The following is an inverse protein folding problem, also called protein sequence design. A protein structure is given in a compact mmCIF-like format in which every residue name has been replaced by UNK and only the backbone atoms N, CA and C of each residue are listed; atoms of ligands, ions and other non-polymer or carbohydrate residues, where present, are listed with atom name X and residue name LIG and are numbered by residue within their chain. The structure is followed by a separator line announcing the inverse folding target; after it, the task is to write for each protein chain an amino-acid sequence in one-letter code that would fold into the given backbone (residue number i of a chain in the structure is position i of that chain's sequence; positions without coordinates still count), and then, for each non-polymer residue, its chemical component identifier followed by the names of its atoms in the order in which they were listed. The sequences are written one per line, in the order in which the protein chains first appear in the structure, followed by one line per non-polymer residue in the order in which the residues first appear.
data_IF_671631201152
#
_entry.id   IF_671631201152
#
_cell.length_a   1.000
_cell.length_b   1.000
_cell.length_c   1.000
_cell.angle_alpha   90.00
_cell.angle_beta   90.00
_cell.angle_gamma   90.00
#
_symmetry.space_group_name_H-M   'P 1'
#
loop_
_entity.id
_entity.type
_entity.pdbx_description
1 polymer ?
#
# COMPACT_ATOMS: atom_id res chain seq x y z
N UNK A 1 4.31 -31.42 -10.17
CA UNK A 1 3.96 -30.21 -9.51
C UNK A 1 2.89 -30.57 -8.55
N UNK A 2 2.90 -30.52 -7.48
CA UNK A 2 2.00 -30.98 -6.32
C UNK A 2 1.03 -29.80 -6.43
N UNK A 3 -0.39 -30.35 -6.94
CA UNK A 3 -1.29 -29.36 -6.60
C UNK A 3 -2.01 -28.98 -5.17
N UNK A 4 -1.15 -28.36 -4.56
CA UNK A 4 -1.38 -27.53 -3.50
C UNK A 4 -2.59 -26.89 -3.63
N UNK A 5 -3.83 -26.73 -2.91
CA UNK A 5 -5.05 -25.95 -2.51
C UNK A 5 -4.71 -24.89 -2.28
N UNK A 6 -4.89 -24.15 -2.52
CA UNK A 6 -5.37 -22.36 -2.39
C UNK A 6 -5.86 -22.19 -0.87
N UNK A 7 -4.89 -21.82 -0.16
CA UNK A 7 -5.05 -21.66 1.36
C UNK A 7 -5.94 -20.53 1.88
N UNK A 8 -6.76 -21.16 2.81
CA UNK A 8 -7.88 -20.28 3.36
C UNK A 8 -7.51 -18.64 3.56
N UNK A 9 -6.55 -18.43 3.90
CA UNK A 9 -5.34 -17.47 4.50
C UNK A 9 -5.35 -16.15 3.33
N UNK A 10 -4.95 -16.68 1.74
CA UNK A 10 -4.72 -16.20 0.78
C UNK A 10 -6.30 -15.97 -0.21
N UNK A 11 -6.88 -16.61 0.22
CA UNK A 11 -8.33 -16.49 -0.51
C UNK A 11 -9.44 -15.14 0.64
N UNK A 12 -9.19 -14.92 1.93
CA UNK A 12 -9.67 -13.63 2.77
C UNK A 12 -8.92 -12.43 2.68
N UNK A 13 -7.66 -12.76 2.29
CA UNK A 13 -6.40 -11.81 2.05
C UNK A 13 -6.53 -10.94 0.33
N UNK A 14 -7.03 -11.82 -0.38
CA UNK A 14 -7.79 -11.37 -1.80
C UNK A 14 -9.10 -10.65 -1.63
N UNK A 15 -9.85 -11.15 -1.19
CA UNK A 15 -11.29 -10.43 -0.92
C UNK A 15 -11.23 -9.43 -0.11
N UNK A 16 -10.14 -9.27 1.12
CA UNK A 16 -9.73 -7.48 2.02
C UNK A 16 -9.72 -6.07 0.51
N UNK A 17 -9.74 -6.85 -0.66
CA UNK A 17 -9.22 -5.61 -1.78
C UNK A 17 -10.88 -4.73 -3.01
N UNK A 18 -11.77 -6.60 -2.22
CA UNK A 18 -13.23 -6.21 -2.29
C UNK A 18 -13.97 -5.44 -1.62
N UNK A 19 -13.61 -5.12 -0.37
CA UNK A 19 -14.57 -4.60 0.58
C UNK A 19 -14.57 -3.66 0.25
N UNK A 20 -13.94 -2.57 -0.60
CA UNK A 20 -13.90 -1.10 -0.84
C UNK A 20 -15.30 -1.12 -1.52
N UNK A 21 -15.70 -1.60 -2.19
CA UNK A 21 -17.49 -2.21 -2.83
C UNK A 21 -18.45 -1.74 -1.61
N UNK A 22 -18.05 -1.89 -0.17
CA UNK A 22 -18.84 -2.08 0.48
C UNK A 22 -18.65 -1.25 1.72
N UNK A 23 -17.36 -0.23 1.77
CA UNK A 23 -17.40 0.40 2.91
C UNK A 23 -18.42 1.62 3.53
N UNK A 24 -18.32 1.83 4.32
CA UNK A 24 -19.51 2.74 5.04
C UNK A 24 -18.68 4.41 5.54
N UNK A 25 -17.14 4.32 5.33
CA UNK A 25 -16.36 5.21 5.19
C UNK A 25 -15.91 5.77 4.49
N UNK A 26 -15.32 7.10 3.61
CA UNK A 26 -14.73 7.52 2.68
C UNK A 26 -13.29 7.69 2.42
N UNK A 27 -12.85 6.77 3.37
CA UNK A 27 -11.55 6.75 3.22
C UNK A 27 -11.24 5.06 3.39
N UNK A 28 -12.00 4.42 2.57
CA UNK A 28 -11.92 3.11 2.84
C UNK A 28 -11.61 2.32 3.87
N UNK A 29 -12.16 2.35 5.19
CA UNK A 29 -11.60 2.28 6.55
C UNK A 29 -11.42 1.03 6.85
N UNK A 30 -10.84 0.85 7.99
CA UNK A 30 -10.03 -0.58 8.32
C UNK A 30 -11.12 -1.35 9.08
N UNK A 31 -12.31 -1.14 9.60
CA UNK A 31 -13.69 -1.33 9.92
C UNK A 31 -14.21 -2.43 9.37
N UNK A 32 -14.36 -2.08 7.95
CA UNK A 32 -14.54 -3.44 7.23
C UNK A 32 -13.63 -4.29 6.92
N UNK A 33 -12.72 -4.56 7.59
CA UNK A 33 -11.61 -5.94 7.64
C UNK A 33 -12.04 -6.41 8.56
N UNK A 34 -12.61 -6.07 9.87
CA UNK A 34 -13.24 -6.57 11.19
C UNK A 34 -13.54 -8.34 10.81
N UNK A 35 -14.57 -8.24 10.16
CA UNK A 35 -15.52 -9.60 9.40
C UNK A 35 -14.46 -10.55 9.22
N UNK A 36 -13.78 -10.38 8.03
CA UNK A 36 -13.17 -11.21 7.79
C UNK A 36 -11.39 -11.44 8.49
N UNK A 37 -11.21 -10.54 9.97
CA UNK A 37 -9.99 -10.94 10.82
C UNK A 37 -10.52 -12.11 11.24
N UNK A 38 -11.70 -12.09 12.00
CA UNK A 38 -12.79 -12.48 12.69
C UNK A 38 -13.16 -14.22 12.10
N UNK A 39 -13.25 -14.07 11.17
CA UNK A 39 -13.18 -15.61 10.11
C UNK A 39 -12.02 -16.18 10.01
N UNK A 40 -11.12 -15.60 9.42
CA UNK A 40 -9.54 -16.18 9.72
C UNK A 40 -9.10 -16.27 11.10
N UNK A 41 -9.20 -15.76 12.03
CA UNK A 41 -8.89 -15.84 13.37
C UNK A 41 -9.45 -17.32 13.88
N UNK A 42 -10.71 -17.44 13.96
CA UNK A 42 -11.60 -18.44 13.97
C UNK A 42 -10.76 -20.36 13.17
N UNK A 43 -11.01 -19.81 11.88
CA UNK A 43 -10.37 -20.76 11.07
C UNK A 43 -9.22 -20.67 11.59
N UNK A 44 -7.92 -20.42 12.12
CA UNK A 44 -6.87 -20.58 12.22
C UNK A 44 -6.83 -21.70 13.69
N UNK A 45 -8.03 -21.01 14.62
CA UNK A 45 -8.07 -21.80 15.99
C UNK A 45 -8.79 -23.54 16.23
N UNK A 46 -9.26 -22.84 15.08
CA UNK A 46 -10.32 -24.43 14.93
C UNK A 46 -10.47 -25.48 14.17
N UNK A 47 -9.43 -25.15 13.11
CA UNK A 47 -9.26 -25.73 11.91
C UNK A 47 -7.76 -26.07 11.81
N UNK A 48 -7.36 -24.66 11.48
CA UNK A 48 -6.11 -25.27 11.03
C UNK A 48 -4.78 -25.25 12.39
N UNK A 49 -5.12 -25.59 13.79
CA UNK A 49 -4.52 -25.73 14.88
C UNK A 49 -3.31 -25.02 15.15
N UNK A 50 -2.63 -24.00 14.18
CA UNK A 50 -1.44 -23.02 14.41
C UNK A 50 -1.40 -21.91 14.49
N UNK A 51 -1.37 -21.64 15.85
CA UNK A 51 -1.23 -20.41 16.54
C UNK A 51 -0.24 -19.89 16.50
N UNK A 52 0.73 -20.31 16.30
CA UNK A 52 2.34 -19.96 16.45
C UNK A 52 2.50 -18.68 15.55
N UNK A 53 2.63 -17.41 16.36
CA UNK A 53 2.65 -16.12 15.95
C UNK A 53 4.24 -16.00 15.38
N UNK A 54 4.80 -16.31 14.69
CA UNK A 54 6.47 -15.63 13.89
C UNK A 54 6.72 -14.45 14.21
N UNK A 55 7.22 -13.95 15.52
CA UNK A 55 7.14 -12.93 15.52
C UNK A 55 8.78 -11.81 15.49
N UNK A 56 8.97 -11.54 13.39
CA UNK A 56 10.57 -10.81 13.64
C UNK A 56 10.50 -9.43 13.82
N UNK A 57 11.87 -8.78 13.38
CA UNK A 57 12.12 -8.06 13.71
C UNK A 57 10.79 -6.81 13.28
N UNK A 58 10.02 -6.57 12.21
CA UNK A 58 9.61 -5.80 11.75
C UNK A 58 7.95 -5.66 12.48
N UNK A 59 7.63 -7.06 12.56
CA UNK A 59 6.28 -7.39 13.89
C UNK A 59 6.78 -7.23 14.95
N UNK A 60 7.94 -7.15 15.90
CA UNK A 60 8.64 -6.48 16.82
C UNK A 60 8.15 -5.03 16.83
N UNK A 61 8.67 -4.18 15.86
CA UNK A 61 8.63 -2.61 15.95
C UNK A 61 6.86 -2.21 15.85
N UNK A 62 5.94 -2.89 14.70
CA UNK A 62 5.01 -2.87 14.66
C UNK A 62 4.21 -2.81 15.90
N UNK A 63 4.54 -3.92 17.30
CA UNK A 63 3.95 -4.28 18.37
C UNK A 63 4.31 -2.98 19.50
N UNK A 64 5.61 -2.83 19.20
CA UNK A 64 6.10 -1.44 19.74
C UNK A 64 5.41 -0.10 19.31
N UNK A 65 5.18 0.00 18.13
CA UNK A 65 4.25 0.91 18.33
C UNK A 65 2.88 1.18 18.22
N UNK A 66 2.34 0.03 18.32
CA UNK A 66 0.66 -0.48 19.26
C UNK A 66 0.80 0.36 20.27
N UNK A 67 1.68 -0.23 21.34
CA UNK A 67 1.92 -0.01 22.73
C UNK A 67 2.20 1.29 23.23
N UNK A 68 3.04 1.99 22.10
CA UNK A 68 3.04 3.20 22.18
C UNK A 68 2.08 4.12 21.83
N UNK A 69 0.78 3.72 21.31
CA UNK A 69 -0.50 4.23 21.34
C UNK A 69 -1.53 4.35 22.02
N UNK A 70 -0.63 2.93 22.93
CA UNK A 70 -1.71 2.77 24.23
C UNK A 70 -1.22 3.75 25.31
N UNK A 71 0.49 3.64 25.19
CA UNK A 71 0.61 5.12 26.16
C UNK A 71 0.42 6.28 25.78
N UNK A 72 -0.07 6.63 24.96
CA UNK A 72 -0.18 8.28 24.28
C UNK A 72 -1.46 7.74 24.55
N UNK A 73 -2.22 7.31 24.59
CA UNK A 73 -4.56 7.29 24.53
C UNK A 73 -4.33 7.50 26.07
N UNK A 74 -3.45 6.73 27.27
CA UNK A 74 -3.87 6.79 28.54
C UNK A 74 -3.23 7.74 29.21
N UNK A 75 -1.60 8.60 28.51
CA UNK A 75 -1.63 10.43 28.74
C UNK A 75 -1.89 11.17 28.93
N UNK A 76 -3.08 10.65 27.41
CA UNK A 76 -4.16 11.87 27.06
C UNK A 76 -5.52 11.75 27.66
N UNK A 77 -5.49 10.78 28.26
CA UNK A 77 -7.15 10.23 29.03
C UNK A 77 -6.88 11.39 29.93
N UNK A 78 -5.71 11.28 30.46
CA UNK A 78 -5.19 11.84 32.12
C UNK A 78 -5.27 13.42 31.90
N UNK A 79 -4.42 13.85 30.71
CA UNK A 79 -4.28 15.06 30.73
C UNK A 79 -5.10 16.02 29.90
N UNK A 80 -6.07 14.98 29.25
CA UNK A 80 -6.91 16.04 28.28
C UNK A 80 -8.48 15.84 28.24
N UNK A 81 -8.72 15.40 29.52
CA UNK A 81 -10.00 14.29 29.45
C UNK A 81 -11.36 14.97 28.87
N UNK A 82 -11.37 16.43 28.96
CA UNK A 82 -12.54 17.05 28.94
C UNK A 82 -12.29 16.87 26.85
N UNK A 83 -11.49 16.54 26.21
CA UNK A 83 -11.51 16.34 25.26
C UNK A 83 -11.65 14.79 24.59
N UNK A 84 -11.59 13.94 25.46
CA UNK A 84 -11.68 12.55 25.38
C UNK A 84 -13.36 12.07 25.31
N UNK A 85 -13.17 10.92 23.83
CA UNK A 85 -14.46 10.38 24.00
C UNK A 85 -14.56 9.22 23.14
N UNK A 86 -15.38 8.20 23.24
CA UNK A 86 -15.83 7.36 22.43
C UNK A 86 -15.12 6.91 21.14
N UNK A 87 -15.11 7.97 20.45
CA UNK A 87 -14.22 7.98 19.09
C UNK A 87 -12.33 7.84 19.09
N UNK A 88 -12.24 8.30 20.50
CA UNK A 88 -10.45 7.94 20.87
C UNK A 88 -10.69 6.24 20.84
N UNK A 89 -11.25 5.94 21.83
CA UNK A 89 -11.19 4.54 21.41
C UNK A 89 -11.26 3.67 20.30
N UNK A 90 -12.07 4.34 19.68
CA UNK A 90 -12.59 3.66 18.40
C UNK A 90 -11.42 3.47 17.13
N UNK A 91 -10.43 4.76 17.39
CA UNK A 91 -9.01 5.27 16.89
C UNK A 91 -8.45 4.25 17.07
N UNK A 92 -8.65 3.84 18.66
CA UNK A 92 -6.89 3.13 19.20
C UNK A 92 -7.64 1.37 18.64
N UNK A 93 -8.72 1.47 18.69
CA UNK A 93 -9.26 -0.21 18.30
C UNK A 93 -8.80 -0.67 16.72
N UNK A 94 -8.94 0.62 15.73
CA UNK A 94 -8.58 0.58 14.42
C UNK A 94 -7.06 -0.40 14.21
N UNK A 95 -6.22 0.73 14.97
CA UNK A 95 -4.41 0.25 14.79
C UNK A 95 -4.63 -1.08 15.80
N UNK A 96 -4.95 -1.64 16.15
CA UNK A 96 -5.69 -2.84 17.04
C UNK A 96 -6.09 -3.63 15.95
N UNK A 97 -6.60 -3.37 15.42
CA UNK A 97 -7.56 -4.53 14.28
C UNK A 97 -6.36 -4.55 13.12
N UNK A 98 -5.68 -3.56 12.83
CA UNK A 98 -4.46 -3.13 11.37
C UNK A 98 -3.73 -3.97 11.96
N UNK A 99 -3.12 -4.06 13.28
CA UNK A 99 -2.18 -5.02 13.82
C UNK A 99 -2.66 -6.55 13.71
N UNK A 100 -3.48 -7.03 13.94
CA UNK A 100 -3.77 -8.66 14.31
C UNK A 100 -3.76 -8.48 12.63
N UNK A 101 -4.36 -7.78 12.01
CA UNK A 101 -4.91 -8.21 10.44
C UNK A 101 -3.61 -8.24 9.70
N UNK A 102 -2.50 -7.65 10.22
CA UNK A 102 -1.30 -7.63 9.60
C UNK A 102 -0.75 -8.97 9.72
N UNK A 103 -0.14 -9.25 11.29
CA UNK A 103 -0.22 -10.35 11.87
C UNK A 103 -0.37 -11.87 11.46
N UNK A 104 -2.11 -11.29 11.39
CA UNK A 104 -2.73 -13.29 10.65
C UNK A 104 -2.39 -13.39 9.42
N UNK A 105 -1.97 -12.61 8.71
CA UNK A 105 -2.12 -12.62 7.43
C UNK A 105 -1.19 -12.97 6.67
N UNK A 106 0.18 -12.31 7.56
CA UNK A 106 1.52 -12.59 6.77
C UNK A 106 2.58 -13.95 8.27
N UNK A 107 1.61 -14.83 8.66
CA UNK A 107 2.32 -15.42 9.79
C UNK A 107 2.23 -16.65 8.73
N UNK A 108 2.56 -16.42 7.53
CA UNK A 108 2.70 -17.88 6.45
C UNK A 108 3.44 -17.50 5.21
N UNK A 109 4.27 -18.57 4.88
CA UNK A 109 4.64 -18.39 3.32
C UNK A 109 3.76 -18.26 2.67
N UNK A 110 3.86 -17.89 1.90
CA UNK A 110 2.27 -17.80 0.31
C UNK A 110 3.78 -18.51 -0.99
N UNK A 111 2.72 -19.44 -1.56
CA UNK A 111 3.01 -19.87 -2.38
C UNK A 111 3.14 -18.87 -4.14
N UNK A 112 3.78 -19.54 -5.06
CA UNK A 112 3.44 -18.44 -6.45
C UNK A 112 1.73 -18.19 -7.39
N UNK A 113 1.56 -19.79 -6.90
CA UNK A 113 0.04 -19.41 -7.10
C UNK A 113 -0.93 -18.56 -5.97
N UNK A 114 -0.76 -18.37 -4.97
CA UNK A 114 -1.59 -18.09 -4.05
C UNK A 114 -1.08 -16.49 -4.30
N UNK A 115 0.41 -16.12 -4.27
CA UNK A 115 0.85 -14.62 -4.91
C UNK A 115 0.20 -13.98 -5.98
N UNK A 116 -0.27 -14.78 -6.90
CA UNK A 116 -0.59 -14.85 -8.93
C UNK A 116 -2.04 -14.55 -8.46
N UNK A 117 -3.13 -15.19 -7.45
CA UNK A 117 -4.59 -14.91 -7.22
C UNK A 117 -4.98 -13.90 -6.15
N UNK A 118 -3.90 -13.27 -4.86
CA UNK A 118 -4.04 -11.97 -4.37
C UNK A 118 -3.51 -10.63 -5.41
N UNK A 119 -2.74 -11.04 -6.58
CA UNK A 119 -2.43 -9.98 -6.98
C UNK A 119 -3.47 -9.85 -8.56
N UNK A 120 -4.01 -11.18 -9.10
CA UNK A 120 -4.94 -10.55 -9.92
C UNK A 120 -6.38 -10.14 -9.14
N UNK A 121 -6.78 -10.70 -7.74
CA UNK A 121 -7.84 -9.80 -7.18
C UNK A 121 -7.48 -8.64 -7.24
N UNK A 122 -6.67 -7.70 -6.46
CA UNK A 122 -6.23 -6.62 -6.40
C UNK A 122 -6.43 -6.01 -7.73
N UNK A 123 -5.59 -5.95 -9.01
CA UNK A 123 -5.74 -6.17 -10.26
C UNK A 123 -7.50 -5.90 -10.65
N UNK A 124 -8.03 -6.72 -10.98
CA UNK A 124 -9.38 -6.90 -10.81
C UNK A 124 -10.26 -5.47 -10.42
N UNK A 125 -9.71 -5.75 -8.94
CA UNK A 125 -10.65 -4.46 -7.96
C UNK A 125 -10.44 -3.07 -8.66
N UNK A 126 -9.18 -2.85 -8.84
CA UNK A 126 -8.78 -1.21 -9.43
C UNK A 126 -9.29 -1.48 -10.86
N UNK A 127 -9.55 -1.81 -11.36
CA UNK A 127 -10.11 -2.03 -13.00
C UNK A 127 -11.62 -1.86 -12.62
N UNK A 128 -12.24 -2.19 -11.58
CA UNK A 128 -13.79 -1.88 -11.64
C UNK A 128 -14.05 -0.41 -10.90
N UNK A 129 -12.75 -0.14 -9.62
CA UNK A 129 -12.74 1.09 -9.33
C UNK A 129 -12.98 1.91 -10.73
N UNK A 130 -11.92 1.87 -11.41
CA UNK A 130 -11.56 3.26 -12.55
C UNK A 130 -13.00 2.94 -13.34
N UNK A 131 -13.47 1.71 -13.74
CA UNK A 131 -14.72 1.82 -14.68
C UNK A 131 -16.14 2.70 -13.56
N UNK A 132 -15.94 2.50 -12.44
CA UNK A 132 -17.16 3.61 -11.84
C UNK A 132 -16.26 5.17 -11.73
N UNK A 133 -15.39 4.83 -11.33
CA UNK A 133 -15.11 6.67 -11.76
C UNK A 133 -15.03 7.30 -13.33
N UNK A 134 -15.12 6.44 -14.58
CA UNK A 134 -15.36 6.68 -15.81
C UNK A 134 -16.76 6.95 -15.97
N UNK A 135 -17.66 6.01 -15.57
CA UNK A 135 -18.90 5.78 -15.51
C UNK A 135 -19.44 7.29 -14.74
N UNK A 136 -19.08 7.97 -13.77
CA UNK A 136 -19.22 8.96 -12.99
C UNK A 136 -19.14 9.91 -13.92
N UNK A 137 -17.73 10.17 -14.88
CA UNK A 137 -17.31 10.95 -16.01
C UNK A 137 -18.81 10.87 -16.93
N UNK A 138 -18.89 10.02 -17.72
CA UNK A 138 -19.31 9.85 -18.21
C UNK A 138 -21.32 10.24 -18.52
N UNK A 139 -21.62 10.06 -16.97
CA UNK A 139 -22.81 10.33 -16.26
C UNK A 139 -22.94 12.13 -16.33
N UNK A 140 -21.78 12.89 -16.45
CA UNK A 140 -21.79 14.00 -16.36
C UNK A 140 -21.79 14.79 -15.12
N UNK A 141 -20.73 14.24 -14.20
CA UNK A 141 -20.28 14.88 -12.97
C UNK A 141 -19.22 16.11 -13.09
N UNK A 142 -19.47 17.28 -12.95
CA UNK A 142 -18.60 18.12 -13.16
C UNK A 142 -18.32 18.09 -11.29
N UNK A 143 -16.63 18.42 -11.39
CA UNK A 143 -15.93 18.73 -10.22
C UNK A 143 -15.09 17.49 -10.06
N UNK A 144 -15.21 16.97 -8.49
CA UNK A 144 -14.99 15.98 -7.84
C UNK A 144 -15.07 14.71 -8.58
N UNK A 145 -14.28 13.72 -9.46
CA UNK A 145 -15.31 12.34 -9.49
C UNK A 145 -14.60 11.68 -8.70
N UNK A 146 -15.18 10.95 -7.80
CA UNK A 146 -15.38 10.28 -6.71
C UNK A 146 -16.03 8.89 -6.97
N UNK A 147 -15.84 7.92 -6.64
CA UNK A 147 -16.21 6.43 -6.62
C UNK A 147 -17.61 6.57 -5.90
N UNK A 148 -18.58 5.94 -6.26
CA UNK A 148 -19.78 5.91 -5.29
C UNK A 148 -19.69 4.69 -5.43
N UNK A 149 -19.86 3.63 -3.94
CA UNK A 149 -19.78 2.54 -3.87
C UNK A 149 -21.01 1.19 -3.53
N UNK A 150 -21.60 0.45 -3.72
CA UNK A 150 -22.09 -0.32 -3.88
C UNK A 150 -23.36 -0.42 -2.48
N UNK A 151 -23.09 1.11 -1.29
CA UNK A 151 -23.96 1.27 -0.25
C UNK A 151 -23.99 2.72 -0.41
N UNK A 152 -23.85 3.28 -1.89
CA UNK A 152 -24.31 4.69 -1.78
C UNK A 152 -22.85 5.38 -0.95
N UNK A 153 -22.04 5.00 -1.04
CA UNK A 153 -21.15 5.87 0.01
C UNK A 153 -20.07 6.29 -1.25
N UNK A 154 -19.87 7.78 -0.79
CA UNK A 154 -18.69 8.32 -1.75
C UNK A 154 -17.43 8.27 -0.92
N UNK A 155 -16.69 7.46 -2.07
CA UNK A 155 -15.08 7.02 -1.44
C UNK A 155 -14.10 8.22 -2.12
N UNK A 156 -13.05 8.92 -1.32
CA UNK A 156 -12.20 10.07 -1.75
C UNK A 156 -11.44 9.91 -2.63
N UNK A 157 -11.60 10.52 -3.99
CA UNK A 157 -10.83 10.12 -5.22
C UNK A 157 -8.91 9.77 -4.62
N UNK A 158 -8.30 10.37 -4.18
CA UNK A 158 -7.32 10.36 -3.57
C UNK A 158 -6.83 8.85 -3.14
N UNK A 159 -7.86 7.99 -2.37
CA UNK A 159 -7.77 6.75 -1.62
C UNK A 159 -7.75 5.55 -2.84
N UNK A 160 -9.10 5.95 -3.73
CA UNK A 160 -9.40 5.12 -5.24
C UNK A 160 -8.22 5.39 -5.55
N UNK A 161 -7.86 6.31 -6.40
CA UNK A 161 -6.62 6.87 -7.09
C UNK A 161 -5.13 6.27 -6.77
N UNK A 162 -4.72 5.88 -5.35
CA UNK A 162 -3.74 5.56 -4.51
C UNK A 162 -3.48 3.49 -5.13
N UNK A 163 -5.22 3.19 -4.81
CA UNK A 163 -5.28 1.94 -4.86
C UNK A 163 -4.91 1.79 -6.28
N UNK A 164 -5.91 2.18 -7.40
CA UNK A 164 -5.83 2.26 -8.70
C UNK A 164 -3.91 2.00 -9.17
N UNK A 165 -3.26 3.25 -9.31
CA UNK A 165 -2.00 3.83 -9.19
C UNK A 165 -1.17 2.69 -8.59
N UNK A 166 -1.67 2.03 -7.44
CA UNK A 166 -0.68 0.54 -6.85
C UNK A 166 -0.51 -0.75 -7.55
N UNK A 167 -2.12 -0.62 -8.41
CA UNK A 167 -2.53 -2.43 -9.15
C UNK A 167 -1.54 -2.16 -10.44
N UNK A 168 -1.82 -1.02 -11.03
CA UNK A 168 -1.17 -0.72 -12.15
C UNK A 168 0.66 -0.57 -12.37
N UNK A 169 0.92 -0.51 -11.44
CA UNK A 169 2.47 -1.44 -11.02
C UNK A 169 2.72 -2.75 -11.71
N UNK A 170 1.64 -3.78 -11.01
CA UNK A 170 1.66 -4.47 -11.13
C UNK A 170 1.25 -4.98 -12.50
N UNK A 171 0.71 -4.77 -13.57
CA UNK A 171 0.25 -4.87 -14.26
C UNK A 171 1.60 -4.20 -15.43
N UNK A 172 1.49 -2.92 -15.06
CA UNK A 172 2.76 -2.65 -16.32
C UNK A 172 4.19 -3.72 -15.60
N UNK A 173 4.70 -4.04 -14.73
CA UNK A 173 5.64 -5.09 -14.21
C UNK A 173 5.19 -6.76 -15.69
N UNK A 174 3.52 -6.83 -15.52
CA UNK A 174 3.40 -7.97 -16.40
C UNK A 174 3.50 -7.91 -17.89
N UNK A 175 3.34 -6.92 -18.30
CA UNK A 175 3.87 -6.18 -19.67
C UNK A 175 4.88 -6.36 -19.83
N UNK A 176 5.74 -5.82 -18.87
CA UNK A 176 7.14 -5.39 -19.31
C UNK A 176 7.99 -6.98 -19.11
N UNK A 177 7.12 -8.43 -18.72
CA UNK A 177 7.87 -9.29 -18.37
C UNK A 177 7.74 -10.01 -19.48
N UNK A 178 9.17 -10.80 -19.73
CA UNK A 178 9.43 -12.11 -21.14
C UNK A 178 8.21 -12.75 -21.41
N UNK A 179 8.50 -13.39 -20.10
CA UNK A 179 7.50 -14.62 -19.69
C UNK A 179 6.28 -14.73 -19.98
N UNK A 180 5.19 -13.57 -20.24
CA UNK A 180 4.04 -13.84 -20.45
C UNK A 180 4.13 -14.05 -21.54
N UNK A 181 2.15 -14.64 -21.63
CA UNK A 181 1.85 -15.51 -23.15
C UNK A 181 1.38 -13.84 -23.50
N UNK A 182 1.27 -13.49 -25.00
CA UNK A 182 1.18 -12.34 -25.74
C UNK A 182 -0.48 -12.05 -24.93
N UNK A 183 -1.60 -12.63 -25.46
CA UNK A 183 -2.89 -12.63 -25.05
C UNK A 183 -3.17 -11.99 -23.79
N UNK A 184 -2.03 -12.46 -22.52
CA UNK A 184 -2.29 -11.97 -21.27
C UNK A 184 -1.58 -10.19 -21.44
N UNK A 185 -0.62 -10.10 -22.15
CA UNK A 185 -0.42 -8.50 -22.17
C UNK A 185 -1.12 -7.52 -22.69
N UNK A 186 -1.91 -8.35 -23.85
CA UNK A 186 -3.10 -7.70 -24.44
C UNK A 186 -4.14 -6.80 -23.29
N UNK A 187 -4.57 -8.09 -22.45
CA UNK A 187 -5.71 -7.78 -21.57
C UNK A 187 -5.00 -6.46 -20.93
N UNK A 188 -3.82 -7.20 -20.47
CA UNK A 188 -2.59 -5.89 -19.34
C UNK A 188 -2.46 -4.74 -20.27
N UNK A 189 -2.43 -4.56 -20.98
CA UNK A 189 -2.83 -3.24 -21.93
C UNK A 189 -3.81 -2.59 -21.72
N UNK A 190 -4.88 -3.31 -21.86
CA UNK A 190 -6.28 -2.42 -21.71
C UNK A 190 -6.79 -2.35 -19.93
N UNK A 191 -6.27 -2.92 -19.58
CA UNK A 191 -6.25 -2.65 -17.63
C UNK A 191 -5.21 -1.47 -17.41
N UNK A 192 -4.26 -1.80 -18.45
CA UNK A 192 -2.88 -0.31 -17.94
C UNK A 192 -3.70 1.02 -18.70
N UNK A 193 -4.53 0.94 -19.46
CA UNK A 193 -4.93 2.18 -20.43
C UNK A 193 -6.68 3.04 -19.54
N UNK A 194 -7.66 1.88 -18.55
CA UNK A 194 -8.34 2.05 -18.30
C UNK A 194 -8.18 2.52 -16.86
N UNK A 195 -6.88 1.99 -16.01
CA UNK A 195 -6.54 2.51 -14.52
C UNK A 195 -6.06 3.75 -15.25
N UNK A 196 -4.94 4.49 -15.60
CA UNK A 196 -4.22 5.66 -16.20
C UNK A 196 -5.52 6.30 -16.44
N UNK A 197 -6.37 6.18 -17.53
CA UNK A 197 -6.85 7.30 -17.58
C UNK A 197 -8.13 7.79 -16.59
N UNK A 198 -8.41 6.29 -15.28
CA UNK A 198 -9.23 6.87 -13.79
C UNK A 198 -8.26 7.60 -13.24
N UNK A 199 -7.26 7.30 -13.38
CA UNK A 199 -5.98 8.11 -12.09
C UNK A 199 -6.37 9.44 -13.01
N UNK A 200 -6.56 9.60 -14.39
CA UNK A 200 -6.34 11.12 -14.39
C UNK A 200 -7.55 11.97 -14.19
N UNK A 201 -8.57 11.15 -14.82
CA UNK A 201 -10.32 11.94 -14.31
C UNK A 201 -10.18 12.24 -12.57
N UNK A 202 -9.53 10.73 -11.80
CA UNK A 202 -10.29 11.46 -10.38
C UNK A 202 -9.22 12.86 -10.01
N UNK A 203 -8.17 13.33 -10.90
CA UNK A 203 -7.25 14.94 -10.12
C UNK A 203 -6.80 14.50 -9.09
N UNK A 204 -6.28 13.36 -8.66
CA UNK A 204 -5.63 13.24 -7.69
C UNK A 204 -3.97 13.31 -8.23
N UNK A 205 -3.14 14.41 -8.01
CA UNK A 205 -2.13 14.75 -8.46
C UNK A 205 -0.97 14.02 -7.90
N UNK A 206 -1.36 13.35 -6.89
CA UNK A 206 0.00 12.43 -5.90
C UNK A 206 -0.62 11.50 -7.04
N UNK A 207 -1.75 10.48 -7.15
CA UNK A 207 -1.46 9.32 -8.01
C UNK A 207 -0.86 9.27 -8.96
N UNK A 208 -1.08 10.09 -9.82
CA UNK A 208 -0.90 10.34 -11.32
C UNK A 208 0.94 10.61 -11.58
N UNK A 209 1.02 12.04 -10.58
CA UNK A 209 2.67 11.98 -10.64
C UNK A 209 3.90 10.75 -10.08
N UNK A 210 2.86 10.32 -8.94
CA UNK A 210 3.63 9.53 -8.31
C UNK A 210 3.74 7.73 -9.33
N UNK A 211 2.61 7.55 -9.91
CA UNK A 211 2.68 6.73 -10.69
C UNK A 211 3.59 6.73 -12.15
N UNK A 212 3.61 7.97 -12.74
CA UNK A 212 4.43 8.43 -13.52
C UNK A 212 5.89 7.94 -13.75
N UNK A 213 6.41 8.16 -12.38
CA UNK A 213 7.77 8.40 -11.52
C UNK A 213 8.22 6.86 -12.26
N UNK A 214 7.35 6.25 -10.98
CA UNK A 214 7.49 4.90 -10.58
C UNK A 214 7.43 4.13 -11.72
N UNK A 215 6.67 4.13 -12.80
CA UNK A 215 6.76 3.60 -14.05
C UNK A 215 8.22 3.74 -14.99
N UNK A 216 8.63 4.84 -14.71
CA UNK A 216 9.80 5.68 -15.16
C UNK A 216 10.46 4.67 -14.34
N UNK A 217 11.09 4.37 -12.92
CA UNK A 217 11.75 3.80 -12.37
C UNK A 217 11.55 2.46 -12.65
N UNK A 218 10.62 1.45 -12.79
CA UNK A 218 10.26 0.24 -13.33
C UNK A 218 10.64 -0.24 -14.69
N UNK A 219 10.74 0.67 -15.30
CA UNK A 219 11.31 0.38 -16.75
C UNK A 219 13.19 0.48 -16.62
N UNK A 220 13.40 1.95 -16.06
CA UNK A 220 14.69 2.00 -15.66
C UNK A 220 15.50 0.79 -15.21
N UNK A 221 14.81 -0.06 -13.92
CA UNK A 221 15.52 -0.87 -13.33
C UNK A 221 15.32 -2.07 -14.13
N UNK A 222 13.94 -3.06 -15.11
CA UNK A 222 14.16 -3.29 -15.56
C UNK A 222 14.83 -3.84 -17.43
N UNK A 223 15.27 -2.71 -17.23
CA UNK A 223 15.84 -2.01 -18.63
C UNK A 223 17.55 -2.93 -17.92
N UNK A 224 18.17 -1.74 -17.12
CA UNK A 224 19.55 -2.27 -17.06
C UNK A 224 19.82 -4.06 -16.69
N UNK A 225 18.83 -4.59 -16.44
CA UNK A 225 18.46 -6.31 -15.87
C UNK A 225 19.19 -6.94 -17.17
N UNK A 226 18.71 -6.62 -18.00
CA UNK A 226 19.00 -7.05 -19.68
C UNK A 226 18.80 -6.12 -20.69
N UNK A 227 20.08 -5.39 -20.91
CA UNK A 227 20.06 -4.21 -22.27
C UNK A 227 19.53 -5.25 -23.70
N UNK A 228 18.66 -4.90 -24.18
CA UNK A 228 18.90 -5.63 -25.44
C UNK A 228 17.75 -4.27 -26.07
N UNK A 229 18.44 -4.65 -27.57
CA UNK A 229 17.40 -3.82 -28.83
C UNK A 229 16.08 -3.66 -28.71
N UNK A 230 15.43 -5.11 -28.72
CA UNK A 230 13.83 -5.38 -28.13
C UNK A 230 13.28 -4.12 -27.26
N UNK A 231 13.99 -4.15 -26.27
CA UNK A 231 13.45 -3.32 -25.11
C UNK A 231 13.41 -2.23 -25.19
N UNK A 232 14.41 -1.52 -25.92
CA UNK A 232 14.34 -0.27 -26.20
C UNK A 232 13.27 0.37 -27.43
N UNK A 233 13.64 -0.81 -28.15
CA UNK A 233 12.27 -0.44 -29.08
C UNK A 233 10.47 -0.28 -28.50
N UNK A 234 10.84 -1.54 -28.02
CA UNK A 234 9.16 -1.71 -26.86
C UNK A 234 9.01 0.07 -26.13
N UNK A 235 9.76 0.41 -25.29
CA UNK A 235 9.70 1.48 -24.68
C UNK A 235 9.57 2.79 -25.26
N UNK A 236 10.75 2.93 -26.33
CA UNK A 236 9.92 3.91 -27.21
C UNK A 236 8.42 3.69 -27.95
N UNK A 237 7.54 2.75 -28.07
CA UNK A 237 7.09 2.45 -28.70
C UNK A 237 5.77 3.03 -27.02
N UNK A 238 5.82 2.55 -26.19
CA UNK A 238 5.09 2.41 -24.86
C UNK A 238 5.03 4.23 -24.36
N UNK A 239 6.37 4.98 -24.54
CA UNK A 239 6.20 6.12 -24.61
C UNK A 239 5.24 7.09 -25.58
N UNK A 240 5.53 6.76 -26.81
CA UNK A 240 4.52 6.67 -27.45
C UNK A 240 3.03 6.77 -27.44
N UNK A 241 2.65 5.22 -27.60
CA UNK A 241 1.38 5.26 -27.15
C UNK A 241 0.86 6.30 -25.61
N UNK A 242 1.82 5.80 -24.42
CA UNK A 242 1.43 6.94 -23.45
C UNK A 242 1.20 8.26 -23.74
N UNK A 243 2.23 8.70 -24.61
CA UNK A 243 1.48 10.21 -24.82
C UNK A 243 0.66 10.29 -25.75
N UNK A 244 0.33 10.00 -26.75
CA UNK A 244 -0.92 9.94 -27.98
C UNK A 244 -2.15 9.93 -26.56
N UNK A 245 -2.17 8.77 -26.07
CA UNK A 245 -2.94 9.23 -24.91
C UNK A 245 -3.42 9.91 -24.02
N UNK A 246 -2.08 10.20 -24.07
CA UNK A 246 -2.50 11.40 -22.98
C UNK A 246 -2.69 12.29 -23.71
N UNK A 247 -2.51 13.10 -25.02
CA UNK A 247 -2.68 14.71 -25.42
C UNK A 247 -4.37 14.16 -25.80
N UNK A 248 -4.50 13.16 -26.21
CA UNK A 248 -6.14 12.90 -26.21
C UNK A 248 -6.92 12.95 -25.14
N UNK A 249 -6.47 12.27 -23.67
CA UNK A 249 -7.22 12.66 -22.63
C UNK A 249 -7.41 13.94 -22.16
N UNK A 250 -6.59 14.26 -22.35
CA UNK A 250 -6.32 15.94 -22.04
C UNK A 250 -7.36 16.84 -22.60
N UNK A 251 -8.10 16.40 -24.03
CA UNK A 251 -9.01 16.86 -24.92
C UNK A 251 -10.65 16.54 -23.91
N UNK A 252 -10.57 15.31 -23.32
CA UNK A 252 -12.05 15.24 -22.39
C UNK A 252 -12.00 15.01 -21.17
N UNK A 253 -11.08 15.56 -20.47
CA UNK A 253 -10.51 15.72 -18.99
C UNK A 253 -11.51 16.96 -18.87
N UNK A 254 -12.41 17.17 -17.62
CA UNK A 254 -13.20 17.40 -17.15
C UNK A 254 -12.23 19.44 -16.74
N UNK A 255 -12.95 20.83 -16.94
CA UNK A 255 -11.96 21.57 -16.96
C UNK A 255 -12.37 21.46 -15.44
N UNK A 256 -12.99 21.20 -14.33
CA UNK A 256 -12.06 21.45 -13.28
C UNK A 256 -11.13 20.32 -12.80
N UNK A 257 -11.02 18.80 -13.48
CA UNK A 257 -9.57 18.32 -13.51
C UNK A 257 -8.55 18.88 -13.40
N UNK A 258 -9.00 19.68 -15.23
CA UNK A 258 -8.07 20.56 -15.74
C UNK A 258 -7.01 21.43 -14.88
N UNK A 259 -8.22 22.30 -14.37
CA UNK A 259 -7.94 23.41 -13.64
C UNK A 259 -6.60 23.14 -12.18
N UNK A 260 -7.30 21.82 -11.75
CA UNK A 260 -6.63 21.33 -10.49
C UNK A 260 -5.32 21.12 -10.86
N UNK A 261 -4.59 20.45 -12.11
CA UNK A 261 -3.80 19.94 -12.76
C UNK A 261 -2.43 21.30 -13.24
N UNK A 262 -3.15 22.20 -13.94
CA UNK A 262 -2.24 23.39 -14.87
C UNK A 262 -2.69 24.74 -14.24
N UNK A 263 -3.89 25.13 -13.54
CA UNK A 263 -3.98 26.18 -12.80
C UNK A 263 -3.12 26.26 -11.33
N UNK A 264 -2.25 27.60 -11.41
CA UNK A 264 -1.60 27.34 -10.15
C UNK A 264 -2.14 28.03 -9.49
N UNK A 265 -3.59 28.88 -9.47
CA UNK A 265 -4.48 29.25 -8.63
C UNK A 265 -5.32 28.48 -7.61
N UNK A 266 -5.93 27.34 -8.24
CA UNK A 266 -6.45 26.44 -7.74
C UNK A 266 -5.56 25.61 -7.33
N UNK A 267 -3.88 24.82 -7.32
CA UNK A 267 -3.04 24.32 -6.74
C UNK A 267 -2.47 25.08 -5.50
N UNK A 268 -2.36 26.26 -5.47
CA UNK A 268 -2.05 26.99 -4.74
C UNK A 268 -3.17 27.25 -3.30
N UNK A 269 -4.25 27.12 -3.38
CA UNK A 269 -5.32 26.84 -2.31
C UNK A 269 -5.27 25.82 -1.91
N UNK A 270 -4.98 25.01 -2.34
CA UNK A 270 -5.04 23.41 -1.73
C UNK A 270 -3.93 23.68 -1.29
N UNK A 271 -3.10 24.10 -2.09
CA UNK A 271 -0.97 23.33 -0.93
C UNK A 271 -1.31 24.31 0.22
N UNK A 272 -1.25 25.33 0.41
CA UNK A 272 -1.95 26.61 1.32
C UNK A 272 -2.15 25.85 2.50
N UNK A 273 -3.32 25.18 2.70
CA UNK A 273 -4.21 24.71 3.38
C UNK A 273 -3.55 23.06 4.14
N UNK A 274 -2.69 22.54 3.25
CA UNK A 274 -2.17 21.42 4.05
C UNK A 274 -0.48 21.89 4.41
N UNK A 275 -0.04 23.00 3.73
CA UNK A 275 0.95 23.36 4.56
C UNK A 275 0.54 24.04 6.15
N UNK A 276 -0.56 24.44 6.06
CA UNK A 276 -0.53 24.83 7.26
C UNK A 276 -1.29 24.33 7.81
N UNK A 277 -1.97 22.60 8.06
CA UNK A 277 -1.72 21.76 8.68
C UNK A 277 -0.33 21.19 9.26
N UNK A 278 0.22 20.98 8.49
CA UNK A 278 2.12 20.74 8.80
C UNK A 278 2.16 21.27 9.43
N UNK A 279 2.40 23.06 9.31
CA UNK A 279 2.70 23.35 10.62
C UNK A 279 2.01 23.70 11.61
N UNK A 280 0.85 23.31 11.98
CA UNK A 280 0.27 23.20 13.43
C UNK A 280 0.39 21.50 13.71
N UNK A 281 0.29 21.07 12.92
CA UNK A 281 0.95 19.33 13.26
C UNK A 281 2.28 19.40 14.48
N UNK A 282 3.65 20.37 13.77
CA UNK A 282 4.53 20.36 14.01
C UNK A 282 4.65 21.47 15.14
N UNK A 283 3.60 22.21 15.25
CA UNK A 283 3.62 22.92 16.29
C UNK A 283 3.01 22.54 17.78
N UNK A 284 2.36 21.33 17.44
CA UNK A 284 1.84 20.33 18.53
C UNK A 284 2.72 19.11 19.12
N UNK A 285 3.42 18.90 17.92
CA UNK A 285 4.36 17.98 18.77
C UNK A 285 5.83 18.37 18.83
N UNK A 286 6.13 20.00 18.82
CA UNK A 286 6.89 20.70 19.84
C UNK A 286 6.29 21.01 21.23
N UNK A 287 5.09 20.96 21.40
CA UNK A 287 4.44 20.82 22.83
C UNK A 287 4.81 19.52 23.38
N UNK A 288 4.49 18.07 22.82
CA UNK A 288 4.37 17.26 23.28
C UNK A 288 4.94 15.94 22.47
N UNK A 289 6.73 16.13 22.42
CA UNK A 289 7.20 15.43 21.17
C UNK A 289 7.14 14.07 22.05
N UNK A 290 7.26 13.48 22.89
CA UNK A 290 7.22 11.93 23.15
C UNK A 290 5.84 11.49 22.76
N UNK A 291 5.28 11.91 23.96
CA UNK A 291 3.76 10.51 23.34
C UNK A 291 2.70 11.09 22.85
N UNK A 292 2.66 12.40 22.26
CA UNK A 292 1.84 13.34 20.76
C UNK A 292 0.40 13.33 21.66
N UNK A 293 -0.47 13.36 20.63
CA UNK A 293 -1.86 13.51 21.39
C UNK A 293 -2.86 12.65 21.49
N UNK A 294 -2.49 11.08 21.03
CA UNK A 294 -3.25 10.27 20.62
C UNK A 294 -4.46 10.33 19.28
N UNK A 295 -5.08 9.60 19.19
CA UNK A 295 -5.92 10.07 17.86
C UNK A 295 -7.39 10.39 18.66
N UNK A 296 -8.05 10.69 17.04
CA UNK A 296 -8.87 12.23 17.55
C UNK A 296 -9.06 13.56 18.97
N UNK A 297 -7.96 13.36 19.48
CA UNK A 297 -7.74 14.33 20.65
C UNK A 297 -7.40 15.72 19.98
N UNK A 298 -5.83 15.56 19.14
CA UNK A 298 -5.59 16.79 18.71
C UNK A 298 -6.45 17.83 18.06
N UNK A 299 -7.35 17.91 17.40
CA UNK A 299 -8.35 18.05 16.32
C UNK A 299 -9.35 18.83 17.23
N UNK A 300 -9.37 18.41 18.63
CA UNK A 300 -10.58 19.09 19.84
C UNK A 300 -9.96 20.24 20.50
N UNK A 301 -8.55 19.66 20.57
CA UNK A 301 -8.36 21.15 21.34
C UNK A 301 -8.10 22.76 20.65
N UNK A 302 -8.42 23.43 21.57
CA UNK A 302 -8.69 24.72 20.46
C UNK A 302 -7.76 25.47 20.20
N UNK A 303 -6.71 25.36 20.97
CA UNK A 303 -5.60 26.01 20.28
C UNK A 303 -5.53 25.18 18.69
N UNK A 304 -5.35 24.06 18.50
CA UNK A 304 -5.49 23.01 17.19
C UNK A 304 -6.36 22.96 16.24
N UNK A 305 -7.33 23.41 16.26
CA UNK A 305 -8.92 22.95 15.94
C UNK A 305 -9.23 23.56 14.78
N UNK A 306 -8.67 25.14 15.13
CA UNK A 306 -8.61 26.03 14.09
C UNK A 306 -7.92 26.77 13.84
N UNK A 307 -7.99 26.98 12.61
CA UNK A 307 -6.58 27.77 12.13
C UNK A 307 -6.65 29.18 11.27
N UNK A 308 -7.22 30.91 11.23
CA UNK A 308 -6.87 31.40 10.70
C UNK A 308 -8.43 31.20 10.03
N UNK A 309 -9.37 30.63 10.52
CA UNK A 309 -11.18 30.51 9.71
C UNK A 309 -11.32 28.73 9.00
N UNK A 310 -9.95 27.94 9.24
CA UNK A 310 -9.98 27.00 8.38
C UNK A 310 -10.22 25.97 9.78
N UNK A 311 -11.40 25.53 9.70
CA UNK A 311 -11.46 24.23 10.43
C UNK A 311 -10.98 23.13 10.02
N UNK A 312 -9.70 22.31 10.95
CA UNK A 312 -8.84 20.86 10.73
C UNK A 312 -10.11 20.28 10.70
N UNK A 313 -10.25 19.34 9.61
CA UNK A 313 -11.12 17.69 9.67
C UNK A 313 -10.86 17.02 10.75
N UNK A 314 -11.99 16.87 11.44
CA UNK A 314 -11.37 15.91 12.88
C UNK A 314 -11.46 14.54 12.67
N UNK A 315 -10.38 14.56 11.66
CA UNK A 315 -10.17 12.77 11.48
C UNK A 315 -8.57 12.75 11.21
N UNK A 316 -8.07 13.55 10.41
CA UNK A 316 -6.89 13.84 9.85
C UNK A 316 -5.86 15.03 9.90
N UNK A 317 -5.48 15.20 11.14
CA UNK A 317 -5.02 16.12 11.67
C UNK A 317 -4.18 17.37 10.03
N UNK A 318 -2.93 16.65 10.10
CA UNK A 318 -2.07 17.10 9.03
C UNK A 318 -2.26 16.49 7.37
N UNK A 319 -3.16 15.59 7.28
CA UNK A 319 -3.57 15.09 6.11
C UNK A 319 -1.66 14.56 5.32
N UNK A 320 -1.43 13.41 5.83
CA UNK A 320 -0.13 13.31 5.93
C UNK A 320 0.11 11.88 6.73
N UNK A 321 0.43 10.61 6.43
CA UNK A 321 0.49 9.73 7.14
C UNK A 321 1.85 9.77 8.11
N UNK A 322 2.63 10.15 7.45
CA UNK A 322 4.06 10.16 9.05
C UNK A 322 3.86 11.34 10.08
N UNK A 323 3.17 12.54 9.65
CA UNK A 323 3.31 13.41 10.38
C UNK A 323 1.55 13.32 11.19
N UNK A 324 0.80 12.37 10.68
CA UNK A 324 -0.63 12.10 11.51
C UNK A 324 -0.34 11.07 12.68
N UNK A 325 1.35 10.06 12.22
CA UNK A 325 1.19 8.90 13.12
C UNK A 325 2.30 9.64 14.24
N UNK A 326 3.06 10.68 13.78
CA UNK A 326 3.75 11.43 14.76
C UNK A 326 3.32 12.36 15.83
N UNK A 327 1.89 12.92 15.40
CA UNK A 327 1.30 13.43 16.22
C UNK A 327 0.17 12.83 17.11
N UNK A 328 -0.45 11.63 16.53
CA UNK A 328 -0.82 10.53 17.65
C UNK A 328 0.00 9.91 18.57
N UNK A 329 1.33 9.60 18.44
CA UNK A 329 1.93 8.75 19.14
C UNK A 329 3.09 9.32 19.73
N UNK A 330 3.59 10.37 19.27
CA UNK A 330 5.02 11.08 19.31
C UNK A 330 5.80 10.18 18.74
N UNK A 331 7.28 10.38 19.45
CA UNK A 331 8.78 10.00 18.89
C UNK A 331 8.58 8.38 19.71
N UNK A 332 7.40 8.03 20.66
CA UNK A 332 7.77 6.39 21.41
C UNK A 332 7.23 5.86 19.78
N UNK A 333 6.14 6.30 19.16
CA UNK A 333 5.34 5.49 18.67
C UNK A 333 5.88 5.95 17.02
N UNK A 334 6.29 6.83 16.74
CA UNK A 334 7.04 7.21 15.55
C UNK A 334 8.44 6.73 15.36
N UNK A 335 9.23 6.32 16.28
CA UNK A 335 10.47 5.61 15.60
C UNK A 335 10.10 4.29 15.63
N UNK A 336 9.32 3.13 16.52
CA UNK A 336 9.16 1.59 16.26
C UNK A 336 8.70 2.06 14.50
N UNK A 337 7.62 2.54 14.16
CA UNK A 337 6.96 2.52 12.88
C UNK A 337 7.60 2.59 12.26
N UNK A 338 8.87 3.95 11.90
CA UNK A 338 9.54 4.32 10.90
C UNK A 338 10.61 2.97 10.76
N UNK A 339 10.80 2.33 12.10
CA UNK A 339 11.80 1.08 11.74
C UNK A 339 11.06 -0.01 11.62
N UNK A 340 9.63 -0.15 11.60
CA UNK A 340 9.18 -1.38 11.01
C UNK A 340 8.88 -1.06 9.21
N UNK A 341 8.92 0.13 8.92
CA UNK A 341 9.38 0.63 7.39
C UNK A 341 10.24 -0.47 6.96
N UNK A 342 11.47 0.64 7.77
CA UNK A 342 12.89 0.19 7.38
C UNK A 342 13.30 -1.36 7.46
N UNK A 343 12.84 -2.13 8.48
CA UNK A 343 12.94 -3.77 8.07
C UNK A 343 12.00 -4.17 7.39
N UNK A 344 10.88 -3.73 6.48
CA UNK A 344 10.42 -4.23 5.36
C UNK A 344 11.42 -3.56 4.15
N UNK A 345 11.37 -2.32 3.84
CA UNK A 345 11.85 -2.02 3.03
C UNK A 345 12.92 -2.51 2.71
N UNK A 346 14.57 -2.43 3.55
CA UNK A 346 15.85 -2.60 2.91
C UNK A 346 16.02 -4.19 2.33
N UNK A 347 15.03 -5.28 2.76
CA UNK A 347 14.98 -6.45 1.85
C UNK A 347 14.98 -6.17 0.59
N UNK A 348 14.16 -5.59 0.16
CA UNK A 348 14.42 -5.00 -1.37
C UNK A 348 15.74 -4.43 -1.84
N UNK A 349 15.82 -3.90 -1.34
CA UNK A 349 17.65 -3.48 -1.81
C UNK A 349 18.57 -4.48 -2.15
N UNK A 350 18.21 -5.45 -1.69
CA UNK A 350 19.20 -7.02 -2.04
C UNK A 350 19.19 -6.98 -3.67
N UNK A 351 20.27 -7.59 -4.13
CA UNK A 351 20.32 -7.78 -5.89
C UNK A 351 19.27 -9.00 -5.75
N UNK A 352 18.71 -8.74 -6.77
CA UNK A 352 17.52 -9.61 -7.58
C UNK A 352 15.97 -8.80 -7.27
N UNK A 353 15.99 -8.01 -6.22
CA UNK A 353 14.74 -7.66 -5.69
C UNK A 353 14.57 -6.36 -6.12
N UNK A 354 15.26 -5.76 -7.09
CA UNK A 354 15.07 -3.98 -7.15
C UNK A 354 13.84 -3.81 -7.99
N UNK A 355 13.21 -4.67 -8.84
CA UNK A 355 12.10 -4.73 -9.50
C UNK A 355 10.82 -4.30 -8.65
N UNK A 356 11.01 -4.71 -7.06
CA UNK A 356 9.91 -3.87 -6.41
C UNK A 356 9.67 -2.70 -5.92
N UNK A 357 10.96 -1.84 -6.24
CA UNK A 357 11.51 -0.34 -5.60
C UNK A 357 10.48 0.61 -6.43
N UNK A 358 10.02 0.27 -7.37
CA UNK A 358 9.42 1.37 -7.62
C UNK A 358 7.98 1.43 -7.00
N UNK A 359 7.37 0.17 -6.74
CA UNK A 359 6.10 -0.27 -5.38
C UNK A 359 6.67 0.80 -4.31
N UNK A 360 7.26 0.64 -3.82
CA UNK A 360 8.35 0.98 -2.46
C UNK A 360 8.23 2.91 -2.56
N UNK A 361 8.85 3.27 -3.66
CA UNK A 361 8.64 4.74 -3.98
C UNK A 361 7.09 5.18 -4.58
N UNK A 362 6.20 4.63 -4.86
CA UNK A 362 5.07 5.28 -5.03
C UNK A 362 4.11 4.95 -3.92
N UNK A 363 4.32 3.74 -3.26
CA UNK A 363 3.84 4.08 -1.83
C UNK A 363 4.15 4.50 -0.87
N UNK A 364 5.47 5.15 -0.73
CA UNK A 364 6.22 6.42 0.24
C UNK A 364 5.78 7.85 -0.41
N UNK A 365 5.48 8.31 -1.66
CA UNK A 365 5.15 9.33 -2.84
C UNK A 365 3.81 9.50 -2.37
N UNK A 366 2.81 8.52 -2.12
CA UNK A 366 1.25 8.80 -2.33
C UNK A 366 1.31 9.17 -1.11
N UNK A 367 1.83 8.54 0.30
CA UNK A 367 1.35 8.21 1.65
C UNK A 367 2.10 9.36 2.49
N UNK A 368 3.16 10.03 1.39
CA UNK A 368 3.87 11.38 2.17
C UNK A 368 2.62 12.78 1.61
N UNK A 369 1.68 12.57 0.96
CA UNK A 369 0.61 13.41 0.29
C UNK A 369 -0.71 13.05 0.67
N UNK A 370 -1.19 11.59 1.31
CA UNK A 370 -2.38 11.65 1.75
C UNK A 370 -2.44 11.35 3.35
N UNK A 371 -3.27 11.01 4.03
CA UNK A 371 -3.24 10.49 5.76
C UNK A 371 -4.04 9.30 4.97
N UNK A 372 -3.15 7.94 4.91
CA UNK A 372 -3.66 7.17 5.01
C UNK A 372 -3.53 5.62 5.75
N UNK A 373 -3.11 6.14 6.72
CA UNK A 373 -2.27 5.27 8.40
C UNK A 373 -3.55 4.32 9.09
N UNK A 374 -4.88 4.60 8.51
CA UNK A 374 -6.04 3.92 9.03
C UNK A 374 -7.25 3.68 7.31
N UNK A 375 -6.30 3.52 6.62
CA UNK A 375 -6.60 3.05 4.97
C UNK A 375 -6.40 1.40 4.73
N UNK A 376 -7.13 0.74 4.51
CA UNK A 376 -6.70 -0.79 4.12
C UNK A 376 -5.98 -0.99 3.16
N UNK A 377 -6.18 -0.11 2.26
CA UNK A 377 -5.54 0.29 0.41
C UNK A 377 -3.55 0.38 1.35
N UNK A 378 -3.42 1.43 2.35
CA UNK A 378 -1.87 1.57 3.36
C UNK A 378 -1.20 -0.02 3.61
N UNK A 379 -2.56 -0.32 4.37
CA UNK A 379 -2.13 -2.24 5.19
C UNK A 379 -2.12 -3.17 4.30
N UNK A 380 -2.49 -3.34 2.91
CA UNK A 380 -2.56 -4.21 2.48
C UNK A 380 -1.27 -3.61 1.28
N UNK A 381 -0.90 -3.05 1.06
CA UNK A 381 0.02 -3.19 0.24
C UNK A 381 1.40 -3.19 1.38
N UNK A 382 1.48 -2.86 2.59
CA UNK A 382 2.59 -3.63 3.35
C UNK A 382 2.39 -4.45 3.68
N UNK A 383 0.92 -5.51 3.94
CA UNK A 383 1.17 -6.70 3.66
C UNK A 383 1.34 -7.54 2.42
N UNK A 384 1.42 -7.10 1.62
CA UNK A 384 1.62 -7.44 -0.36
C UNK A 384 2.70 -7.69 0.23
N UNK A 385 4.05 -6.71 0.25
CA UNK A 385 5.02 -6.17 0.01
C UNK A 385 5.45 -7.64 1.27
N UNK A 386 4.74 -7.94 2.09
CA UNK A 386 5.47 -8.75 3.53
C UNK A 386 5.59 -10.35 2.56
N UNK A 387 4.77 -10.35 2.16
CA UNK A 387 4.35 -11.73 1.59
C UNK A 387 5.14 -12.18 0.27
N UNK A 388 5.48 -11.01 -0.79
CA UNK A 388 6.47 -10.97 -1.86
C UNK A 388 7.75 -10.96 -1.67
N UNK A 389 8.55 -10.67 0.10
CA UNK A 389 9.75 -10.93 0.61
C UNK A 389 9.39 -12.31 1.03
N UNK A 390 8.83 -12.22 1.80
CA UNK A 390 8.69 -13.90 2.47
C UNK A 390 8.84 -14.95 1.22
N UNK A 391 8.09 -14.81 0.58
CA UNK A 391 8.14 -15.69 -0.47
C UNK A 391 9.31 -16.02 -1.25
N UNK A 392 9.97 -14.91 -1.32
CA UNK A 392 11.47 -14.58 -2.02
C UNK A 392 12.73 -15.25 -1.04
N UNK A 393 12.04 -15.24 0.27
CA UNK A 393 13.69 -15.26 1.11
C UNK A 393 13.14 -17.02 1.27
N UNK A 394 12.14 -17.35 1.31
CA UNK A 394 11.89 -18.95 0.88
C UNK A 394 12.25 -19.65 -0.17
N UNK A 395 12.64 -19.07 -0.84
CA UNK A 395 12.86 -19.73 -2.38
C UNK A 395 14.30 -19.62 -2.20
N UNK A 396 15.27 -18.59 -1.96
CA UNK A 396 16.49 -17.98 -1.94
C UNK A 396 17.21 -19.44 -0.65
N UNK A 397 16.13 -19.35 0.53
CA UNK A 397 16.79 -20.52 1.25
C UNK A 397 16.67 -22.13 0.98
N UNK A 398 15.65 -22.48 -0.08
CA UNK A 398 15.45 -23.98 -0.69
C UNK A 398 16.92 -23.74 -1.30
N UNK A 399 17.15 -22.73 -2.61
CA UNK A 399 18.09 -23.04 -3.27
C UNK A 399 19.34 -23.13 -2.35
N UNK A 400 19.55 -22.38 -1.42
CA UNK A 400 20.85 -22.53 -1.16
C UNK A 400 21.04 -24.13 -0.37
N UNK A 401 20.24 -24.54 0.32
CA UNK A 401 20.21 -26.05 0.79
C UNK A 401 20.51 -26.62 -0.26
N UNK A 402 19.91 -27.32 -1.40
CA UNK A 402 20.15 -27.60 -2.54
C UNK A 402 21.65 -27.66 -3.07
N UNK A 403 21.81 -26.55 -3.48
CA UNK A 403 23.50 -26.25 -3.62
C UNK A 403 24.66 -27.27 -2.42
N UNK A 404 24.12 -26.71 -1.40
CA UNK A 404 25.23 -27.65 -0.45
C UNK A 404 24.67 -28.87 -0.26
N UNK A 405 23.63 -29.75 -0.68
CA UNK A 405 23.21 -30.84 -1.17
C UNK A 405 24.24 -31.75 -1.70
N UNK A 406 24.43 -31.11 -2.70
CA UNK A 406 24.95 -31.30 -4.48
C UNK A 406 26.60 -31.11 -4.24
N UNK A 407 27.07 -30.20 -3.50
CA UNK A 407 28.97 -30.12 -3.05
C UNK A 407 28.90 -31.08 -1.91
N UNK A 408 27.95 -31.38 -1.26
CA UNK A 408 28.18 -32.48 -0.26
C UNK A 408 28.17 -34.10 -0.98
N UNK A 409 27.62 -34.29 -1.80
CA UNK A 409 27.60 -35.35 -2.69
C UNK A 409 28.68 -35.52 -3.49
N UNK A 410 29.15 -34.63 -4.27
CA UNK A 410 30.66 -34.37 -5.10
C UNK A 410 31.66 -34.72 -3.91
N UNK A 411 31.39 -34.28 -2.68
CA UNK A 411 33.13 -34.81 -1.85
C UNK A 411 33.03 -35.82 -1.93
N UNK A 412 31.94 -36.68 -1.12
CA UNK A 412 31.30 -38.19 -0.83
C UNK A 412 32.33 -38.83 -1.80
N UNK A 413 31.65 -38.56 -3.43
CA UNK A 413 32.05 -39.13 -4.49
C UNK A 413 33.45 -39.32 -4.67
N UNK A 414 33.78 -38.34 -4.65
CA UNK A 414 35.39 -37.86 -4.79
C UNK A 414 36.57 -38.69 -3.94
N UNK A 415 36.08 -38.76 -2.41
CA UNK A 415 36.30 -39.64 -1.37
C UNK A 415 36.41 -41.22 -1.96
N UNK A 416 35.47 -41.86 -2.49
CA UNK A 416 35.28 -42.97 -2.63
C UNK A 416 36.17 -43.68 -4.19
N UNK A 417 36.22 -42.57 -4.82
CA UNK A 417 37.00 -43.29 -5.87
C UNK A 417 38.40 -42.86 -5.53
N UNK A 418 38.87 -41.83 -4.73
CA UNK A 418 40.31 -42.08 -4.29
C UNK A 418 40.77 -43.31 -3.24
N UNK A 419 39.57 -43.30 -2.83
CA UNK A 419 39.89 -45.07 -1.45
C UNK A 419 40.14 -46.46 -2.66
N UNK A 420 39.57 -45.88 -4.09
CA UNK A 420 39.48 -47.20 -5.25
C UNK A 420 40.21 -47.32 -5.30
N UNK A 421 41.30 -45.92 -5.86
CA UNK A 421 42.65 -45.92 -6.39
C UNK A 421 43.66 -46.24 -5.79
N UNK A 422 43.59 -46.86 -4.12
CA UNK A 422 44.56 -46.96 -3.19
C UNK A 422 44.42 -48.37 -2.94
N UNK A 423 43.39 -48.79 -3.09
CA UNK A 423 43.14 -50.61 -2.95
C UNK A 423 43.75 -51.22 -4.18
#
# INVERSE_FOLDING_TARGET
MNNKKVSFDAIMFALSYWLIFITFEGSFSVQVLFPILILMIIYKIFIDNNIKVKMDKGKRTLFYFIVALFISTITNLIIHIKYFNINTIIGLLYFVIIFLWYIVTTNKVYSDKEIKIIKTSYILTSVICSLFLIERFLSGQTGKIAMINLVNMEIDENYVSALIAMATLFIFQDILSINKKIGIKLINIIYLVINIFAVALSGSRAALIGLAIAMGLQYVIMFFEKVNLKRILKFIMIIVIITAIGIKVLEYIPTWTYNRYFNSNYADKSNSKRVFMWKNGMRGIMKKPLTGYSIRIFDKIPEFATINDFEIPDRVPAHQTYLDILIYSGLLGFIPFMLFLYYLFKEFLKKGRFKYIPMIFLFLFITNIIGAERSVFFWNTLIMLTIIKDNIDAKEKERDKLNNSSNNNEIVVKDDEEKRIFN
#
